data_IF_888545991563
#
_entry.id   IF_888545991563
#
_cell.length_a   1.000
_cell.length_b   1.000
_cell.length_c   1.000
_cell.angle_alpha   90.00
_cell.angle_beta   90.00
_cell.angle_gamma   90.00
#
_symmetry.space_group_name_H-M   'P 1'
#
loop_
_entity.id
_entity.type
_entity.pdbx_description
1 polymer ?
#
# COMPACT_ATOMS: atom_id res chain seq x y z
N UNK A 1 3.19 10.88 13.62
CA UNK A 1 2.00 10.31 12.76
C UNK A 1 2.45 10.61 11.32
N UNK A 2 2.29 8.94 10.91
CA UNK A 2 3.19 9.16 9.54
C UNK A 2 2.28 9.52 8.40
N UNK A 3 1.37 9.92 8.80
CA UNK A 3 -0.38 10.42 7.60
C UNK A 3 -0.07 10.78 6.55
N UNK A 4 0.59 11.98 6.57
CA UNK A 4 1.26 13.02 5.45
C UNK A 4 2.17 12.39 4.36
N UNK A 5 3.26 11.38 5.11
CA UNK A 5 3.85 10.84 4.46
C UNK A 5 3.17 9.28 3.74
N UNK A 6 2.46 8.83 4.63
CA UNK A 6 1.71 7.78 3.48
C UNK A 6 0.61 8.23 2.61
N UNK A 7 -0.36 9.31 3.01
CA UNK A 7 -1.07 9.72 1.80
C UNK A 7 -0.24 10.30 0.74
N UNK A 8 0.83 10.83 0.53
CA UNK A 8 1.89 10.87 -0.11
C UNK A 8 1.97 9.88 -1.41
N UNK A 9 2.33 8.73 -0.15
CA UNK A 9 2.83 7.25 -0.91
C UNK A 9 1.83 6.99 -1.92
N UNK A 10 0.48 7.05 -1.16
CA UNK A 10 -1.05 6.83 -1.57
C UNK A 10 -0.68 7.38 -3.04
N UNK A 11 -1.08 8.73 -3.27
CA UNK A 11 -0.85 9.84 -4.24
C UNK A 11 -0.13 9.21 -5.42
N UNK A 12 1.63 8.95 -5.09
CA UNK A 12 2.00 8.41 -5.62
C UNK A 12 1.84 7.06 -6.11
N UNK A 13 1.06 5.99 -5.92
CA UNK A 13 1.04 4.91 -6.17
C UNK A 13 0.28 4.93 -7.36
N UNK A 14 -1.33 6.32 -7.06
CA UNK A 14 -2.70 6.50 -7.62
C UNK A 14 -1.90 6.45 -8.86
N UNK A 15 -0.78 7.75 -9.11
CA UNK A 15 -0.36 8.11 -10.34
C UNK A 15 0.70 7.39 -11.28
N UNK A 16 1.39 6.13 -10.88
CA UNK A 16 1.61 5.16 -11.19
C UNK A 16 3.56 5.14 -11.08
N UNK A 17 3.59 6.16 -10.25
CA UNK A 17 5.19 6.05 -9.85
C UNK A 17 5.72 5.36 -8.64
N UNK A 18 5.38 3.99 -8.94
CA UNK A 18 5.82 2.83 -7.67
C UNK A 18 6.85 3.13 -7.11
N UNK A 19 8.15 3.41 -7.67
CA UNK A 19 9.13 3.64 -7.44
C UNK A 19 9.32 4.33 -5.75
N UNK A 20 8.85 5.85 -6.32
CA UNK A 20 8.74 7.17 -5.09
C UNK A 20 7.85 6.69 -3.74
N UNK A 21 6.82 5.60 -3.93
CA UNK A 21 5.91 5.32 -3.28
C UNK A 21 6.31 4.36 -2.31
N UNK A 22 6.60 3.47 -3.21
CA UNK A 22 7.76 2.43 -2.62
C UNK A 22 8.44 3.09 -1.16
N UNK A 23 9.43 4.02 -2.09
CA UNK A 23 10.50 4.72 -1.38
C UNK A 23 9.94 4.93 0.15
N UNK A 24 9.06 5.49 0.17
CA UNK A 24 8.03 6.03 1.40
C UNK A 24 7.37 4.94 2.24
N UNK A 25 6.60 4.35 1.60
CA UNK A 25 5.88 3.44 2.39
C UNK A 25 6.81 2.30 3.31
N UNK A 26 8.33 1.98 2.42
CA UNK A 26 9.52 0.86 3.20
C UNK A 26 10.23 1.70 4.32
N UNK A 27 10.12 2.97 4.91
CA UNK A 27 10.74 3.66 5.67
C UNK A 27 9.56 3.89 6.67
N UNK A 28 8.61 3.00 6.92
CA UNK A 28 7.16 2.83 8.19
C UNK A 28 6.92 1.51 8.37
N UNK A 29 6.86 1.01 9.01
CA UNK A 29 6.44 0.18 10.36
C UNK A 29 4.78 0.12 10.55
N UNK A 30 3.88 0.90 10.01
CA UNK A 30 3.00 1.41 10.49
C UNK A 30 1.97 -0.18 9.70
N UNK A 31 0.59 -0.23 10.40
CA UNK A 31 -0.02 -1.50 9.39
C UNK A 31 -0.72 -1.19 8.50
N UNK A 32 -0.94 0.51 8.28
CA UNK A 32 -1.25 1.10 6.94
C UNK A 32 0.04 1.43 6.11
N UNK A 33 1.42 1.57 6.41
CA UNK A 33 2.33 1.35 5.44
C UNK A 33 2.74 0.19 5.04
N UNK A 34 2.52 -0.43 5.80
CA UNK A 34 2.62 -2.35 5.19
C UNK A 34 1.57 -2.49 4.16
N UNK A 35 0.30 -1.98 4.51
CA UNK A 35 -0.47 -2.42 3.30
C UNK A 35 -0.34 -1.60 1.94
N UNK A 36 -0.28 0.00 2.05
CA UNK A 36 0.74 0.12 0.89
C UNK A 36 1.78 -0.31 0.17
N UNK A 37 2.50 -1.12 1.30
CA UNK A 37 3.53 -1.59 0.37
C UNK A 37 2.96 -3.31 -0.26
N UNK A 38 2.16 -3.89 0.48
CA UNK A 38 1.40 -5.17 0.00
C UNK A 38 0.92 -4.06 -1.37
N UNK A 39 0.17 -3.61 -1.17
CA UNK A 39 -0.68 -3.46 -2.97
C UNK A 39 0.44 -2.85 -3.76
N UNK A 40 1.89 -2.30 -3.79
CA UNK A 40 2.73 -2.18 -4.28
C UNK A 40 3.49 -3.52 -5.24
N UNK A 41 3.78 -4.54 -4.09
CA UNK A 41 4.01 -5.86 -4.73
C UNK A 41 3.39 -6.73 -5.89
N UNK A 42 1.71 -6.52 -5.22
CA UNK A 42 0.91 -6.73 -6.09
C UNK A 42 0.63 -5.98 -7.54
N UNK A 43 0.76 -4.64 -7.13
CA UNK A 43 1.03 -4.16 -8.63
C UNK A 43 1.64 -4.76 -9.68
N UNK A 44 3.12 -4.75 -9.42
CA UNK A 44 4.48 -5.92 -9.72
C UNK A 44 4.41 -7.24 -10.38
N UNK A 45 2.83 -7.91 -9.31
CA UNK A 45 2.78 -8.96 -9.68
C UNK A 45 3.77 -9.63 -9.15
N UNK A 46 4.86 -9.56 -7.89
CA UNK A 46 5.01 -10.47 -6.91
C UNK A 46 4.17 -10.84 -5.94
N UNK A 47 3.35 -11.59 -5.74
CA UNK A 47 2.19 -12.31 -5.13
C UNK A 47 2.89 -13.03 -4.11
N UNK A 48 4.21 -13.32 -3.55
CA UNK A 48 5.17 -14.10 -2.49
C UNK A 48 5.37 -12.40 -1.56
N UNK A 49 5.77 -11.95 -2.36
CA UNK A 49 6.01 -10.47 -1.76
C UNK A 49 4.98 -9.62 -0.70
N UNK A 50 3.89 -9.49 -1.82
CA UNK A 50 2.42 -8.99 -1.44
C UNK A 50 1.85 -9.63 -0.69
N UNK A 51 1.91 -10.77 -0.55
CA UNK A 51 1.57 -11.63 0.84
C UNK A 51 2.19 -11.43 2.01
N UNK A 52 3.56 -11.03 2.07
CA UNK A 52 4.43 -11.34 3.00
C UNK A 52 3.66 -9.96 3.92
N UNK A 53 3.69 -8.72 3.26
CA UNK A 53 3.05 -7.80 3.85
C UNK A 53 1.94 -7.90 4.41
N UNK A 54 0.82 -8.18 3.35
CA UNK A 54 -0.83 -8.38 3.93
C UNK A 54 -1.00 -9.01 5.57
N UNK A 55 0.37 -9.53 5.52
CA UNK A 55 0.29 -10.64 6.72
C UNK A 55 0.65 -9.64 8.00
N UNK A 56 0.99 -8.34 8.13
CA UNK A 56 1.44 -7.50 8.71
C UNK A 56 0.93 -6.27 8.50
N UNK A 57 -0.21 -6.58 8.00
CA UNK A 57 -1.40 -5.17 8.04
C UNK A 57 -2.77 -5.48 9.27
N UNK A 58 -3.19 -4.74 9.62
CA UNK A 58 -4.48 -4.93 10.38
C UNK A 58 -5.83 -5.55 10.23
N UNK A 59 -5.40 -7.00 9.27
CA UNK A 59 -6.41 -7.86 9.05
C UNK A 59 -6.52 -7.28 7.23
N UNK A 60 -6.05 -6.92 6.43
CA UNK A 60 -6.12 -6.64 5.00
C UNK A 60 -5.15 -7.61 4.28
N UNK A 61 -6.20 -8.14 3.41
CA UNK A 61 -6.00 -9.64 2.80
C UNK A 61 -5.68 -9.33 0.51
N UNK A 62 -4.87 -10.24 0.99
CA UNK A 62 -4.46 -10.13 -1.06
C UNK A 62 -5.99 -10.36 -1.96
N UNK A 63 -6.47 -10.97 -1.63
CA UNK A 63 -8.17 -11.33 -2.07
C UNK A 63 -9.20 -10.38 -1.69
N UNK A 64 -8.66 -9.51 -0.73
CA UNK A 64 -10.08 -8.60 -0.63
C UNK A 64 -10.42 -7.47 -1.89
N UNK A 65 -9.49 -7.36 -2.43
CA UNK A 65 -9.92 -6.28 -3.72
C UNK A 65 -9.19 -7.29 -5.14
N UNK A 66 -9.86 -7.36 -6.45
CA UNK A 66 -9.39 -7.76 -7.24
C UNK A 66 -8.61 -6.07 -8.37
N UNK A 67 -9.04 -5.15 -7.78
CA UNK A 67 -8.51 -3.81 -8.68
C UNK A 67 -7.93 -3.04 -7.76
N UNK A 68 -6.58 -2.94 -7.66
CA UNK A 68 -5.78 -2.18 -7.04
C UNK A 68 -6.40 -0.43 -7.00
N UNK A 69 -6.10 -0.36 -8.25
CA UNK A 69 -6.69 1.08 -7.85
C UNK A 69 -8.07 1.71 -6.64
N UNK A 70 -9.07 0.51 -6.74
CA UNK A 70 -10.22 1.02 -5.95
C UNK A 70 -9.29 0.30 -4.08
N UNK A 71 -8.43 -0.19 -4.31
CA UNK A 71 -7.92 -0.45 -3.09
C UNK A 71 -6.90 0.67 -2.45
N UNK A 72 -6.55 1.31 -3.48
CA UNK A 72 -5.47 2.20 -2.68
C UNK A 72 -6.58 3.95 -2.33
N UNK A 73 -7.42 3.51 -3.38
CA UNK A 73 -8.53 4.49 -3.04
C UNK A 73 -9.24 4.64 -1.50
N UNK A 74 -9.67 3.00 -1.37
CA UNK A 74 -9.77 3.06 0.09
C UNK A 74 -8.32 3.63 1.32
N UNK A 75 -7.61 3.24 0.99
CA UNK A 75 -6.23 3.23 1.90
C UNK A 75 -6.10 4.95 2.07
N UNK A 76 -6.32 5.41 0.92
CA UNK A 76 -6.77 7.00 0.63
C UNK A 76 -7.49 7.66 1.67
N UNK A 77 -8.93 6.62 1.70
CA UNK A 77 -10.37 7.43 2.75
C UNK A 77 -10.11 6.63 3.91
N UNK A 78 -9.28 6.04 4.41
CA UNK A 78 -8.76 5.64 5.64
C UNK A 78 -8.00 6.58 6.32
N UNK A 79 -7.14 7.08 5.33
CA UNK A 79 -5.75 7.70 5.62
C UNK A 79 -6.51 9.64 5.88
N UNK A 80 -7.64 9.60 5.77
CA UNK A 80 -8.49 11.25 5.60
C UNK A 80 -8.58 11.27 6.78
#
# INVERSE_FOLDING_TARGET
>A
MNKDALMNAVNLALDGDWDASHKIAQDYSDTSANWIHAVLHKIEGDVWNSKYWYARTAGSRYEDFTDVREELLEIQRILK
#
